data_IF_245654864072
#
_entry.id   IF_245654864072
#
_cell.length_a   1.000
_cell.length_b   1.000
_cell.length_c   1.000
_cell.angle_alpha   90.00
_cell.angle_beta   90.00
_cell.angle_gamma   90.00
#
_symmetry.space_group_name_H-M   'P 1'
#
loop_
_entity.id
_entity.type
_entity.pdbx_description
1 polymer ?
#
# COMPACT_ATOMS: atom_id res chain seq x y z
N UNK A 1 -28.39 -0.15 11.14
CA UNK A 1 -27.50 0.85 11.28
C UNK A 1 -26.87 0.82 9.96
N UNK A 2 -26.59 2.18 9.03
CA UNK A 2 -26.06 1.81 7.41
C UNK A 2 -24.37 2.50 8.01
N UNK A 3 -23.57 1.39 7.43
CA UNK A 3 -22.03 2.19 7.33
C UNK A 3 -21.54 3.00 6.29
N UNK A 4 -21.04 3.75 6.31
CA UNK A 4 -20.55 5.16 5.17
C UNK A 4 -19.41 4.61 4.56
N UNK A 5 -19.57 4.07 3.26
CA UNK A 5 -18.59 3.41 2.85
C UNK A 5 -17.54 4.30 2.62
N UNK A 6 -16.19 3.97 2.74
CA UNK A 6 -14.78 4.76 2.48
C UNK A 6 -14.03 3.97 2.05
N UNK A 7 -12.92 5.41 0.84
CA UNK A 7 -12.24 4.58 0.52
C UNK A 7 -10.74 4.34 1.29
N UNK A 8 -9.85 3.60 1.46
CA UNK A 8 -8.45 3.20 1.80
C UNK A 8 -7.91 3.01 0.81
N UNK A 9 -6.53 3.68 1.26
CA UNK A 9 -5.59 3.39 0.10
C UNK A 9 -4.51 2.33 1.05
N UNK A 10 -4.00 1.18 0.85
CA UNK A 10 -3.17 0.22 1.63
C UNK A 10 -1.66 0.21 0.32
N UNK A 11 -0.53 0.45 1.28
CA UNK A 11 0.15 0.10 0.75
C UNK A 11 1.22 -1.25 1.17
N UNK A 12 1.50 -1.93 0.41
CA UNK A 12 2.52 -2.99 0.92
C UNK A 12 1.26 -4.22 0.91
N UNK A 13 -0.25 -3.78 0.18
CA UNK A 13 -1.82 -4.84 0.46
C UNK A 13 -1.21 -6.53 0.05
N UNK A 14 -0.61 -6.80 -0.77
CA UNK A 14 0.05 -7.89 -1.36
C UNK A 14 0.70 -8.68 -0.09
N UNK A 15 1.15 -8.15 0.64
CA UNK A 15 1.89 -8.78 1.92
C UNK A 15 0.86 -9.82 2.82
N UNK A 16 1.63 -10.53 3.82
CA UNK A 16 1.20 -11.65 4.60
C UNK A 16 -0.15 -10.67 5.50
N UNK A 17 0.74 -9.32 6.25
CA UNK A 17 -0.21 -8.51 6.95
C UNK A 17 -0.97 -7.24 6.53
N UNK A 18 -1.11 -6.92 4.76
CA UNK A 18 -1.65 -5.76 4.27
C UNK A 18 -3.01 -6.99 3.58
N UNK A 19 -2.55 -8.15 2.96
CA UNK A 19 -3.44 -8.47 2.43
C UNK A 19 -4.89 -8.84 3.59
N UNK A 20 -4.74 -9.46 4.66
CA UNK A 20 -5.41 -9.51 6.11
C UNK A 20 -6.09 -8.37 6.21
N UNK A 21 -5.51 -7.15 6.18
CA UNK A 21 -6.34 -6.07 6.25
C UNK A 21 -6.82 -5.59 5.26
N UNK A 22 -6.44 -5.93 4.14
CA UNK A 22 -7.53 -5.71 2.92
C UNK A 22 -8.58 -6.46 3.12
N UNK A 23 -8.88 -7.65 3.26
CA UNK A 23 -9.76 -8.54 3.74
C UNK A 23 -10.65 -8.24 4.86
N UNK A 24 -10.31 -7.84 5.09
CA UNK A 24 -10.83 -6.96 6.80
C UNK A 24 -11.89 -5.79 6.08
N UNK A 25 -11.26 -4.84 5.40
CA UNK A 25 -11.37 -3.76 4.73
C UNK A 25 -12.95 -4.13 3.60
N UNK A 26 -12.75 -4.82 2.85
CA UNK A 26 -14.07 -5.04 1.91
C UNK A 26 -14.77 -6.03 3.30
N UNK A 27 -14.73 -6.60 3.80
CA UNK A 27 -15.45 -7.23 4.47
C UNK A 27 -16.36 -6.24 5.16
N UNK A 28 -16.18 -5.23 5.44
CA UNK A 28 -16.89 -4.22 5.95
C UNK A 28 -17.12 -3.13 5.04
N UNK A 29 -17.34 -3.95 3.98
CA UNK A 29 -17.99 -2.78 2.46
C UNK A 29 -17.18 -1.65 2.38
N UNK A 30 -15.75 -1.73 2.42
CA UNK A 30 -15.37 -0.52 2.48
C UNK A 30 -14.37 -0.68 0.70
N UNK A 31 -13.92 0.31 -0.05
CA UNK A 31 -12.93 0.36 -1.35
C UNK A 31 -11.61 0.31 -0.66
N UNK A 32 -10.82 -0.36 -1.45
CA UNK A 32 -9.83 -0.87 -1.27
C UNK A 32 -8.95 -0.57 -2.44
N UNK A 33 -7.59 0.65 -2.53
CA UNK A 33 -6.57 0.90 -3.49
C UNK A 33 -5.66 -0.02 -3.14
N UNK A 34 -4.61 -0.36 -3.75
CA UNK A 34 -3.46 -1.42 -3.23
C UNK A 34 -2.49 -0.97 -4.43
N UNK A 35 -1.21 -0.70 -3.07
CA UNK A 35 0.08 -0.34 -4.30
C UNK A 35 1.19 -1.33 -3.54
N UNK A 36 1.77 -2.03 -4.68
CA UNK A 36 2.59 -3.19 -3.86
C UNK A 36 3.34 -3.24 -5.34
N UNK A 37 5.10 -3.16 -4.76
CA UNK A 37 5.75 -3.57 -5.76
C UNK A 37 6.12 -5.12 -5.91
N UNK A 38 5.46 -5.65 -4.85
CA UNK A 38 5.68 -7.41 -5.32
C UNK A 38 6.70 -8.15 -4.65
N UNK A 39 8.03 -7.13 -4.10
CA UNK A 39 9.04 -7.82 -3.82
C UNK A 39 8.89 -8.61 -2.65
N UNK A 40 8.18 -8.44 -1.65
CA UNK A 40 7.73 -9.42 -0.96
C UNK A 40 5.89 -10.08 -1.07
N UNK A 41 5.42 -9.59 -1.35
CA UNK A 41 4.18 -9.67 -1.80
C UNK A 41 3.62 -10.36 -2.93
N UNK A 42 2.31 -10.94 -3.34
CA UNK A 42 1.87 -11.73 -4.41
C UNK A 42 0.59 -11.66 -4.15
N UNK A 43 0.19 -11.19 -5.80
CA UNK A 43 -0.92 -10.53 -6.00
C UNK A 43 -2.42 -11.94 -5.53
N UNK A 44 -1.67 -13.51 -5.52
CA UNK A 44 -2.50 -14.25 -5.15
C UNK A 44 -3.17 -13.84 -3.45
N UNK A 45 -2.26 -13.40 -2.66
CA UNK A 45 -2.64 -13.04 -1.63
C UNK A 45 -3.82 -12.11 -1.18
N UNK A 46 -4.55 -11.69 -2.69
CA UNK A 46 -5.32 -10.69 -2.48
C UNK A 46 -7.12 -11.19 -3.48
N UNK A 47 -8.12 -10.94 -2.85
CA UNK A 47 -9.14 -11.36 -3.73
C UNK A 47 -9.13 -10.73 -5.06
N UNK A 48 -9.86 -11.45 -6.10
CA UNK A 48 -9.39 -10.99 -7.71
C UNK A 48 -9.92 -10.01 -8.25
N UNK A 49 -10.83 -9.70 -7.84
CA UNK A 49 -11.12 -7.84 -7.94
C UNK A 49 -10.60 -7.32 -7.54
N UNK A 50 -9.68 -6.83 -6.54
CA UNK A 50 -8.54 -6.09 -5.93
C UNK A 50 -7.33 -6.09 -6.58
N UNK A 51 -7.13 -7.91 -6.32
CA UNK A 51 -5.43 -7.75 -7.35
C UNK A 51 -5.10 -7.48 -8.95
N UNK A 52 -6.67 -7.67 -9.64
CA UNK A 52 -6.90 -6.73 -10.95
C UNK A 52 -6.32 -5.19 -11.14
N UNK A 53 -6.58 -4.60 -10.48
CA UNK A 53 -6.61 -3.33 -10.00
C UNK A 53 -5.18 -2.76 -9.14
N UNK A 54 -4.62 -3.68 -8.43
CA UNK A 54 -3.22 -3.10 -8.07
C UNK A 54 -2.39 -2.88 -8.51
N UNK A 55 -1.75 -1.59 -8.28
CA UNK A 55 -0.48 -0.49 -8.74
C UNK A 55 0.92 -1.32 -8.73
N UNK A 56 1.26 -2.11 -9.32
CA UNK A 56 2.27 -2.89 -9.09
C UNK A 56 3.26 -2.22 -9.28
N UNK A 57 3.78 -0.97 -8.48
CA UNK A 57 4.82 0.06 -8.38
C UNK A 57 5.20 0.17 -7.34
N UNK A 58 7.17 0.41 -6.76
CA UNK A 58 7.06 1.28 -5.52
C UNK A 58 6.64 2.43 -5.38
N UNK A 59 6.04 2.74 -3.99
CA UNK A 59 4.99 3.85 -3.63
C UNK A 59 5.76 4.97 -3.91
N UNK A 60 7.00 5.53 -4.09
CA UNK A 60 8.17 6.69 -4.20
C UNK A 60 8.11 6.88 -5.67
N UNK A 61 7.47 5.94 -6.65
CA UNK A 61 7.17 5.87 -8.00
C UNK A 61 5.97 6.05 -8.55
N UNK A 62 5.18 5.91 -7.35
CA UNK A 62 3.30 6.51 -8.43
C UNK A 62 3.00 7.67 -8.13
N UNK A 63 2.61 8.46 -9.23
CA UNK A 63 2.18 9.44 -9.43
C UNK A 63 0.81 9.86 -8.70
N UNK A 64 0.46 10.73 -7.66
CA UNK A 64 -0.81 11.17 -7.14
C UNK A 64 -1.97 11.06 -8.37
N UNK A 65 -2.12 11.84 -9.36
CA UNK A 65 -2.92 11.48 -10.34
C UNK A 65 -3.29 10.75 -11.09
N UNK A 66 -2.78 9.46 -10.46
CA UNK A 66 -3.27 7.91 -10.67
C UNK A 66 -4.19 7.86 -9.69
N UNK A 67 -4.41 8.51 -8.35
CA UNK A 67 -5.14 7.96 -7.39
C UNK A 67 -6.72 9.14 -7.41
N UNK A 68 -7.37 8.29 -6.84
CA UNK A 68 -8.47 8.94 -6.25
C UNK A 68 -8.94 9.72 -5.23
N UNK A 69 -9.45 10.39 -4.59
CA UNK A 69 -9.92 10.61 -3.11
C UNK A 69 -9.74 9.75 -2.23
N UNK A 70 -8.94 9.35 -0.87
CA UNK A 70 -8.97 8.42 -0.34
C UNK A 70 -9.41 8.94 0.99
N UNK A 71 -10.16 7.94 1.94
CA UNK A 71 -10.25 8.61 3.34
C UNK A 71 -9.12 8.36 4.74
N UNK A 72 -8.40 7.34 3.75
CA UNK A 72 -7.66 6.84 5.00
C UNK A 72 -6.18 6.21 4.57
N UNK A 73 -4.96 5.86 4.93
CA UNK A 73 -3.71 5.50 4.24
C UNK A 73 -3.68 4.55 5.11
N UNK A 74 -3.44 3.39 4.86
CA UNK A 74 -2.37 2.37 5.66
C UNK A 74 -1.02 2.12 4.95
N UNK A 75 0.12 2.15 5.54
CA UNK A 75 1.09 2.54 4.76
C UNK A 75 1.89 1.25 5.30
N UNK A 76 1.95 0.08 4.78
CA UNK A 76 2.75 -0.97 5.29
C UNK A 76 3.67 -1.97 4.52
N UNK A 77 4.19 -0.68 3.36
CA UNK A 77 4.89 -0.82 2.01
C UNK A 77 6.16 -0.69 2.19
N UNK A 78 6.76 -1.76 3.33
CA UNK A 78 8.38 -1.10 4.14
C UNK A 78 9.10 -2.26 3.49
N UNK A 79 10.29 -2.26 3.69
CA UNK A 79 11.28 -3.35 3.22
C UNK A 79 11.65 -4.17 4.45
N UNK A 80 11.19 -5.18 4.69
CA UNK A 80 11.28 -5.63 6.30
C UNK A 80 12.41 -6.90 5.91
N UNK A 81 13.18 -7.24 4.64
CA UNK A 81 13.96 -8.44 5.00
C UNK A 81 15.43 -7.58 5.72
N UNK A 82 15.71 -8.44 6.19
CA UNK A 82 17.54 -8.16 7.08
C UNK A 82 18.58 -7.72 6.16
N UNK A 83 19.60 -6.23 6.25
CA UNK A 83 20.25 -6.45 5.03
C UNK A 83 21.49 -7.54 5.04
N UNK A 84 21.99 -8.46 4.19
CA UNK A 84 23.47 -8.48 4.13
C UNK A 84 24.48 -7.68 3.92
N UNK A 85 24.55 -6.66 3.61
CA UNK A 85 25.11 -5.88 3.19
C UNK A 85 25.10 -4.30 3.68
N UNK A 86 26.14 -3.49 3.88
CA UNK A 86 25.74 -1.95 3.75
C UNK A 86 25.04 -0.85 2.65
N UNK A 87 25.80 -1.57 1.36
CA UNK A 87 24.58 -0.78 0.80
C UNK A 87 23.22 -1.51 0.33
N UNK A 88 23.03 -2.75 1.01
CA UNK A 88 21.73 -3.05 1.03
C UNK A 88 20.64 -2.17 2.15
N UNK A 89 21.66 -2.06 3.47
CA UNK A 89 20.96 -1.39 4.39
C UNK A 89 20.95 0.09 3.91
N UNK A 90 21.38 1.26 3.33
CA UNK A 90 21.52 1.98 2.64
C UNK A 90 20.29 2.16 2.14
N UNK A 91 20.16 1.14 0.93
CA UNK A 91 18.91 1.76 -0.09
C UNK A 91 17.68 0.78 0.55
N UNK A 92 17.83 0.22 1.34
CA UNK A 92 16.14 -0.19 2.03
C UNK A 92 16.00 1.23 2.83
N UNK A 93 16.69 1.35 3.90
CA UNK A 93 16.45 2.78 4.46
C UNK A 93 16.07 3.76 3.34
N UNK A 94 16.51 4.11 2.49
CA UNK A 94 16.22 5.17 1.83
C UNK A 94 14.95 4.90 0.81
N UNK A 95 15.17 3.81 0.30
CA UNK A 95 13.51 3.59 0.01
C UNK A 95 12.46 3.66 1.01
N UNK A 96 12.53 3.37 2.49
CA UNK A 96 11.49 3.32 3.22
C UNK A 96 11.61 4.90 3.50
N UNK A 97 12.48 5.89 3.54
CA UNK A 97 11.78 7.15 3.39
C UNK A 97 11.26 7.96 3.08
N UNK A 98 11.78 7.50 1.80
CA UNK A 98 11.04 8.15 0.20
C UNK A 98 9.63 7.87 0.72
N UNK A 99 9.57 6.31 0.28
CA UNK A 99 7.77 5.85 0.34
C UNK A 99 6.87 6.36 1.61
N UNK A 100 7.80 6.81 2.52
CA UNK A 100 6.93 7.58 4.13
C UNK A 100 6.76 8.86 3.62
N UNK A 101 7.94 9.59 3.16
CA UNK A 101 7.63 10.96 2.74
C UNK A 101 6.42 11.13 1.83
N UNK A 102 6.00 10.52 0.96
CA UNK A 102 5.41 9.98 -0.29
C UNK A 102 3.86 9.94 0.58
N UNK A 103 3.50 8.84 1.30
CA UNK A 103 2.26 8.64 2.09
C UNK A 103 2.37 9.95 2.85
N UNK A 104 3.27 10.78 2.97
CA UNK A 104 2.70 11.71 3.83
C UNK A 104 2.21 12.92 3.13
N UNK A 105 2.36 13.31 2.05
CA UNK A 105 2.11 13.96 1.24
C UNK A 105 0.71 14.04 0.41
N UNK A 106 0.43 12.33 -0.04
CA UNK A 106 -0.76 12.03 -0.29
C UNK A 106 -2.19 12.20 0.90
N UNK A 107 -1.07 11.73 2.05
CA UNK A 107 -2.71 12.18 3.25
C UNK A 107 -2.36 13.60 3.40
N UNK A 108 -2.64 14.55 3.08
CA UNK A 108 -2.02 15.64 3.07
C UNK A 108 -3.18 16.15 1.71
N UNK A 109 -2.82 15.48 0.35
CA UNK A 109 -3.27 16.14 -0.50
C UNK A 109 -4.41 15.47 -1.35
N UNK A 110 -4.99 14.20 -0.52
CA UNK A 110 -5.94 13.38 -1.04
C UNK A 110 -7.22 13.30 -0.08
N UNK A 111 -6.89 14.19 0.96
CA UNK A 111 -8.36 14.16 1.99
C UNK A 111 -9.35 15.38 1.53
#
# INVERSE_FOLDING_TARGET
MSYEQKTYLVTGGAGFIGSHLVESLISRDHHVLVIDDLSSGHLSNLPADVASSVICEPVQSVDEGRMSFVDGIFHLAAQASVPQSIEHFFQSSQNNLLSGLKVFEWAKDLR
#
